data_IF_843693728029
#
_entry.id   IF_843693728029
#
_cell.length_a   1.000
_cell.length_b   1.000
_cell.length_c   1.000
_cell.angle_alpha   90.00
_cell.angle_beta   90.00
_cell.angle_gamma   90.00
#
_symmetry.space_group_name_H-M   'P 1'
#
loop_
_entity.id
_entity.type
_entity.pdbx_description
1 polymer ?
#
# COMPACT_ATOMS: atom_id res chain seq x y z
N UNK A 1 -22.59 19.54 8.84
CA UNK A 1 -23.25 18.41 8.18
C UNK A 1 -22.94 18.93 6.76
N UNK A 2 -21.71 17.82 6.06
CA UNK A 2 -21.24 18.13 4.75
C UNK A 2 -22.20 17.92 3.78
N UNK A 3 -22.37 18.83 2.83
CA UNK A 3 -23.31 19.08 1.54
C UNK A 3 -22.40 17.59 0.46
N UNK A 4 -23.30 16.64 0.04
CA UNK A 4 -22.79 15.61 -0.84
C UNK A 4 -22.59 16.68 -2.49
N UNK A 5 -21.11 16.13 -3.21
CA UNK A 5 -21.10 16.88 -4.32
C UNK A 5 -21.87 16.39 -5.22
N UNK A 6 -22.66 17.39 -5.92
CA UNK A 6 -23.58 17.55 -7.21
C UNK A 6 -22.91 16.44 -7.99
N UNK A 7 -23.15 15.48 -8.45
CA UNK A 7 -22.45 15.06 -9.60
C UNK A 7 -23.62 15.52 -10.83
N UNK A 8 -24.24 16.67 -11.54
CA UNK A 8 -24.41 17.46 -12.55
C UNK A 8 -24.15 17.91 -13.56
N UNK A 9 -23.86 17.04 -14.47
CA UNK A 9 -24.06 17.03 -16.07
C UNK A 9 -22.70 17.53 -16.85
N UNK A 10 -22.08 16.60 -17.61
CA UNK A 10 -21.69 16.51 -19.01
C UNK A 10 -21.84 17.67 -19.96
N UNK A 11 -20.68 17.95 -20.52
CA UNK A 11 -20.48 18.49 -21.82
C UNK A 11 -19.71 19.68 -22.07
N UNK A 12 -18.22 19.27 -22.40
CA UNK A 12 -17.60 20.09 -23.66
C UNK A 12 -16.49 19.05 -24.53
N UNK A 13 -16.96 18.66 -25.23
CA UNK A 13 -16.26 18.48 -26.63
C UNK A 13 -14.27 18.59 -26.69
N UNK A 14 -13.71 17.20 -26.74
CA UNK A 14 -12.48 16.81 -27.05
C UNK A 14 -13.03 15.36 -28.13
N UNK A 15 -13.79 15.34 -29.24
CA UNK A 15 -14.07 14.46 -29.94
C UNK A 15 -12.47 13.75 -30.97
N UNK A 16 -12.50 12.74 -30.63
CA UNK A 16 -11.61 11.75 -31.29
C UNK A 16 -10.65 11.14 -31.11
N UNK A 17 -10.57 10.56 -29.66
CA UNK A 17 -9.84 9.65 -29.24
C UNK A 17 -10.54 8.12 -29.68
N UNK A 18 -10.17 7.52 -30.96
CA UNK A 18 -10.63 6.03 -30.92
C UNK A 18 -10.93 5.48 -29.84
N UNK A 19 -12.04 4.39 -29.68
CA UNK A 19 -11.67 3.78 -28.82
C UNK A 19 -10.74 2.17 -28.92
N UNK A 20 -9.60 2.65 -28.96
CA UNK A 20 -8.99 1.21 -29.61
C UNK A 20 -8.87 0.41 -28.29
N UNK A 21 -8.78 -0.21 -27.55
CA UNK A 21 -9.90 -0.83 -26.25
C UNK A 21 -10.55 -1.56 -27.13
N UNK A 22 -11.74 -0.85 -27.14
CA UNK A 22 -13.09 -0.91 -27.81
C UNK A 22 -12.85 -2.27 -29.00
N UNK A 23 -12.44 -1.08 -30.00
CA UNK A 23 -12.02 -2.07 -31.05
C UNK A 23 -10.97 -3.33 -31.21
N UNK A 24 -10.09 -3.61 -30.16
CA UNK A 24 -9.02 -4.44 -29.94
C UNK A 24 -9.71 -5.51 -29.63
N UNK A 25 -10.84 -5.52 -28.80
CA UNK A 25 -11.45 -6.26 -28.23
C UNK A 25 -12.65 -6.93 -29.22
N UNK A 26 -13.14 -6.35 -30.29
CA UNK A 26 -13.66 -6.87 -31.38
C UNK A 26 -13.39 -7.95 -32.04
N UNK A 27 -11.46 -7.30 -32.38
CA UNK A 27 -11.06 -8.00 -33.20
C UNK A 27 -10.59 -8.97 -32.54
N UNK A 28 -10.20 -9.34 -30.90
CA UNK A 28 -10.30 -10.81 -30.43
C UNK A 28 -11.19 -11.57 -30.61
N UNK A 29 -12.47 -10.82 -30.48
CA UNK A 29 -13.42 -11.50 -30.57
C UNK A 29 -13.97 -12.40 -31.73
N UNK A 30 -13.19 -11.50 -33.01
CA UNK A 30 -13.62 -12.17 -34.18
C UNK A 30 -12.07 -12.44 -34.66
N UNK A 31 -11.45 -13.51 -33.99
CA UNK A 31 -10.18 -14.17 -33.90
C UNK A 31 -8.98 -13.24 -34.85
N UNK A 32 -9.22 -12.04 -35.49
CA UNK A 32 -8.32 -11.37 -36.30
C UNK A 32 -6.91 -11.08 -35.51
N UNK A 33 -7.30 -10.66 -33.95
CA UNK A 33 -6.32 -10.61 -33.11
C UNK A 33 -5.94 -11.60 -32.16
N UNK A 34 -5.05 -11.96 -31.89
CA UNK A 34 -4.38 -13.01 -30.61
C UNK A 34 -4.69 -12.74 -29.75
N UNK A 35 -5.87 -13.22 -28.34
CA UNK A 35 -5.70 -12.73 -26.71
C UNK A 35 -4.54 -12.45 -26.00
N UNK A 36 -3.39 -13.37 -26.46
CA UNK A 36 -2.27 -12.72 -25.75
C UNK A 36 -1.23 -11.48 -26.34
N UNK A 37 -2.03 -11.20 -27.68
CA UNK A 37 -1.34 -9.76 -28.03
C UNK A 37 -2.07 -8.67 -27.78
N UNK A 38 -3.40 -8.60 -26.65
CA UNK A 38 -4.10 -7.62 -26.41
C UNK A 38 -3.09 -6.88 -25.61
N UNK A 39 -2.71 -7.41 -24.35
CA UNK A 39 -1.79 -6.96 -23.10
C UNK A 39 -0.29 -5.86 -24.16
N UNK A 40 0.00 -6.64 -25.32
CA UNK A 40 1.48 -5.68 -26.21
C UNK A 40 0.83 -4.61 -27.13
N UNK A 41 -0.22 -4.60 -27.27
CA UNK A 41 -0.68 -3.46 -27.71
C UNK A 41 -1.76 -2.47 -26.74
N UNK A 42 -2.60 -3.08 -25.83
CA UNK A 42 -3.01 -1.88 -24.86
C UNK A 42 -2.27 -1.29 -23.67
N UNK A 43 -0.78 -1.89 -24.00
CA UNK A 43 0.12 -1.01 -22.86
C UNK A 43 -0.53 0.32 -22.38
N UNK A 44 -0.45 0.45 -20.84
CA UNK A 44 -0.70 1.66 -20.55
C UNK A 44 0.06 3.09 -21.08
N UNK A 45 1.85 2.30 -21.21
CA UNK A 45 2.86 3.38 -21.43
C UNK A 45 2.75 3.77 -22.79
N UNK A 46 1.94 2.78 -23.63
CA UNK A 46 2.41 2.99 -25.32
C UNK A 46 1.28 4.39 -25.41
N UNK A 47 1.71 5.10 -26.39
CA UNK A 47 1.16 6.33 -26.49
C UNK A 47 0.08 5.61 -28.24
N UNK A 48 -1.40 5.99 -27.90
CA UNK A 48 -2.32 6.02 -28.73
C UNK A 48 -2.04 5.84 -30.50
N UNK A 49 -1.15 6.11 -31.50
CA UNK A 49 -0.67 6.44 -32.32
C UNK A 49 0.00 5.00 -32.47
N UNK A 50 0.74 4.82 -31.67
CA UNK A 50 1.30 3.01 -31.74
C UNK A 50 0.43 2.63 -31.75
N UNK A 51 -0.31 2.12 -30.62
CA UNK A 51 -1.06 1.34 -30.25
C UNK A 51 -2.78 1.06 -31.57
N UNK A 52 -2.61 1.67 -32.19
CA UNK A 52 -3.52 2.19 -33.40
C UNK A 52 -2.50 1.66 -34.58
N UNK A 53 -1.18 2.13 -34.98
CA UNK A 53 -0.66 1.44 -36.12
C UNK A 53 0.09 -0.28 -35.59
N UNK A 54 0.12 -0.66 -34.27
CA UNK A 54 0.18 -1.96 -34.21
C UNK A 54 -0.86 -2.79 -34.38
N UNK A 55 -2.42 -2.23 -34.17
CA UNK A 55 -3.40 -3.06 -34.78
C UNK A 55 -3.57 -3.02 -36.47
N UNK A 56 -3.56 -1.54 -36.55
CA UNK A 56 -3.21 -1.92 -38.68
C UNK A 56 -2.17 -2.75 -39.02
N UNK A 57 -1.26 -2.88 -38.15
CA UNK A 57 -0.46 -3.87 -38.77
C UNK A 57 -0.68 -5.20 -38.71
N UNK A 58 -1.19 -5.63 -37.94
CA UNK A 58 -1.62 -7.27 -37.51
C UNK A 58 -2.98 -7.32 -38.58
N UNK A 59 -3.89 -6.28 -38.84
CA UNK A 59 -4.91 -6.75 -39.65
C UNK A 59 -4.40 -6.72 -41.05
N UNK A 60 -3.85 -5.49 -41.48
CA UNK A 60 -3.42 -5.61 -42.98
C UNK A 60 -2.41 -6.87 -43.66
N UNK A 61 -1.38 -7.25 -42.18
CA UNK A 61 -0.80 -8.55 -42.83
C UNK A 61 -1.58 -9.64 -42.86
N UNK A 62 -2.68 -10.08 -42.34
CA UNK A 62 -4.00 -10.85 -41.79
C UNK A 62 -4.95 -10.27 -43.10
N UNK A 63 -5.27 -9.52 -44.06
CA UNK A 63 -5.99 -8.83 -44.51
C UNK A 63 -7.25 -9.37 -44.34
N UNK A 64 -7.63 -9.13 -43.11
CA UNK A 64 -8.91 -8.34 -42.57
C UNK A 64 -9.59 -6.83 -42.25
N UNK A 65 -9.18 -6.57 -43.49
CA UNK A 65 -9.56 -5.09 -43.83
C UNK A 65 -11.39 -4.62 -43.60
N UNK A 66 -11.82 -5.77 -44.09
CA UNK A 66 -13.82 -5.37 -43.58
C UNK A 66 -14.11 -5.87 -42.28
N UNK A 67 -13.80 -6.28 -41.68
CA UNK A 67 -13.41 -7.07 -39.95
C UNK A 67 -13.47 -5.79 -38.89
N UNK A 68 -12.09 -4.94 -39.14
CA UNK A 68 -11.36 -3.96 -38.86
C UNK A 68 -13.05 -2.89 -39.33
N UNK A 69 -13.18 -2.70 -40.38
CA UNK A 69 -13.92 -1.51 -40.82
C UNK A 69 -15.68 -2.05 -39.82
N UNK A 70 -16.13 -3.27 -39.46
CA UNK A 70 -16.81 -3.40 -38.52
C UNK A 70 -16.74 -2.87 -37.71
N UNK A 71 -15.57 -3.62 -36.95
CA UNK A 71 -15.24 -3.20 -35.38
C UNK A 71 -15.36 -1.83 -35.37
N UNK A 72 -14.97 -0.49 -36.23
CA UNK A 72 -14.41 0.99 -36.11
C UNK A 72 -16.21 1.20 -36.36
N UNK A 73 -17.51 0.57 -37.08
CA UNK A 73 -18.70 1.37 -37.01
C UNK A 73 -18.87 0.91 -35.50
N UNK A 74 -19.04 -0.15 -35.21
CA UNK A 74 -19.68 -0.98 -33.53
C UNK A 74 -18.69 -0.38 -32.78
N UNK A 75 -17.82 0.79 -32.26
CA UNK A 75 -17.25 1.34 -31.49
C UNK A 75 -17.81 2.52 -31.90
N UNK A 76 -18.38 3.00 -33.09
CA UNK A 76 -18.86 4.40 -32.84
C UNK A 76 -18.03 5.45 -33.66
N UNK A 77 -17.06 4.48 -34.19
CA UNK A 77 -16.01 5.56 -35.16
C UNK A 77 -16.19 5.20 -36.71
N UNK A 78 -17.46 5.45 -36.99
CA UNK A 78 -18.23 5.21 -38.02
C UNK A 78 -17.68 6.21 -39.79
N UNK A 79 -17.44 7.00 -39.13
CA UNK A 79 -16.63 8.44 -39.84
C UNK A 79 -15.65 7.87 -40.40
N UNK A 80 -14.80 7.32 -39.48
CA UNK A 80 -13.40 6.51 -40.28
C UNK A 80 -13.44 5.55 -41.16
N UNK A 81 -14.55 4.60 -40.82
CA UNK A 81 -15.15 3.35 -41.72
C UNK A 81 -15.30 3.81 -43.22
N UNK A 82 -16.32 4.82 -43.21
CA UNK A 82 -16.99 4.83 -44.31
C UNK A 82 -15.99 5.87 -45.15
N UNK A 83 -14.94 6.77 -44.66
CA UNK A 83 -14.07 7.08 -45.05
C UNK A 83 -12.94 6.35 -45.90
N UNK A 84 -12.05 5.29 -45.24
CA UNK A 84 -11.91 3.95 -45.54
C UNK A 84 -12.49 3.10 -46.85
N UNK A 85 -13.68 2.83 -46.56
CA UNK A 85 -14.37 2.39 -47.60
C UNK A 85 -14.98 3.14 -49.16
N UNK A 86 -14.82 4.26 -49.00
CA UNK A 86 -14.86 5.33 -50.22
C UNK A 86 -13.15 5.56 -50.65
N UNK A 87 -12.51 5.34 -49.67
CA UNK A 87 -11.38 5.08 -50.82
C UNK A 87 -10.81 4.20 -51.35
N UNK A 88 -11.43 2.97 -51.70
CA UNK A 88 -11.27 1.13 -51.36
C UNK A 88 -12.28 0.55 -52.45
N UNK A 89 -13.46 1.50 -53.34
CA UNK A 89 -14.25 0.78 -54.37
C UNK A 89 -14.13 1.45 -55.43
N UNK A 90 -13.60 0.80 -56.03
CA UNK A 90 -13.43 0.98 -57.74
C UNK A 90 -15.18 0.91 -58.35
N UNK A 91 -15.21 1.87 -59.19
CA UNK A 91 -16.77 2.20 -59.25
C UNK A 91 -17.80 1.21 -60.46
N UNK A 92 -17.26 0.19 -60.42
CA UNK A 92 -17.20 -0.54 -61.73
C UNK A 92 -18.34 -2.09 -61.30
N UNK A 93 -18.64 -2.65 -59.99
CA UNK A 93 -19.70 -3.63 -59.72
C UNK A 93 -21.12 -3.26 -59.49
N UNK A 94 -21.85 -2.01 -59.69
CA UNK A 94 -23.56 -1.69 -59.52
C UNK A 94 -24.50 -2.07 -60.94
N UNK A 95 -23.81 -2.82 -62.00
CA UNK A 95 -24.32 -2.55 -63.62
C UNK A 95 -24.99 -4.18 -63.39
N UNK A 96 -24.69 -5.40 -62.20
CA UNK A 96 -24.77 -6.57 -62.70
C UNK A 96 -26.28 -7.66 -62.43
N UNK A 97 -27.50 -6.49 -61.99
CA UNK A 97 -28.52 -7.44 -61.08
C UNK A 97 -29.72 -7.17 -62.14
N UNK A 98 -29.77 -6.10 -62.89
CA UNK A 98 -31.44 -5.84 -63.50
C UNK A 98 -31.40 -7.25 -64.79
N UNK A 99 -31.01 -7.91 -65.15
CA UNK A 99 -30.86 -8.76 -66.12
C UNK A 99 -31.97 -9.87 -66.46
N UNK A 100 -32.36 -10.79 -65.01
CA UNK A 100 -32.56 -12.40 -65.27
C UNK A 100 -34.24 -11.64 -64.92
N UNK A 101 -35.02 -11.21 -65.36
CA UNK A 101 -36.59 -10.85 -65.16
C UNK A 101 -37.63 -10.55 -66.39
N UNK A 102 -37.48 -11.31 -67.12
CA UNK A 102 -38.20 -11.47 -68.48
C UNK A 102 -38.38 -12.31 -69.17
N UNK A 103 -38.60 -13.59 -69.06
CA UNK A 103 -39.06 -15.05 -70.11
C UNK A 103 -39.56 -16.01 -68.92
N UNK A 104 -40.97 -15.93 -69.30
CA UNK A 104 -41.87 -17.52 -68.66
C UNK A 104 -43.30 -16.58 -69.43
N UNK A 105 -43.71 -16.85 -71.05
CA UNK A 105 -45.06 -16.98 -70.95
C UNK A 105 -45.21 -18.07 -71.84
N UNK A 106 -46.30 -19.05 -71.22
CA UNK A 106 -47.41 -19.64 -72.16
C UNK A 106 -46.76 -20.98 -73.34
N UNK A 107 -47.37 -22.16 -73.05
CA UNK A 107 -48.14 -23.08 -73.84
C UNK A 107 -49.43 -24.03 -73.30
N UNK A 108 -50.45 -24.19 -73.43
CA UNK A 108 -51.30 -25.36 -74.06
C UNK A 108 -51.66 -26.28 -72.73
N UNK A 109 -52.40 -26.31 -72.42
CA UNK A 109 -54.14 -26.88 -72.34
C UNK A 109 -54.11 -28.48 -72.14
N UNK A 110 -53.21 -29.72 -72.87
CA UNK A 110 -53.44 -30.84 -72.62
C UNK A 110 -52.69 -31.79 -72.29
N UNK A 111 -51.13 -31.58 -72.32
CA UNK A 111 -50.02 -31.83 -71.78
C UNK A 111 -49.85 -31.60 -69.87
N UNK A 112 -50.96 -30.71 -69.78
CA UNK A 112 -51.01 -30.65 -68.61
C UNK A 112 -50.93 -30.91 -67.39
N UNK A 113 -51.99 -32.51 -67.21
CA UNK A 113 -51.84 -33.38 -66.28
C UNK A 113 -50.95 -34.35 -66.10
N UNK A 114 -49.61 -34.24 -66.75
CA UNK A 114 -48.20 -35.48 -67.07
C UNK A 114 -47.25 -34.25 -66.46
N UNK A 115 -47.99 -33.01 -67.20
CA UNK A 115 -46.97 -32.02 -66.83
C UNK A 115 -46.80 -31.48 -65.09
N UNK A 116 -48.41 -31.51 -65.00
CA UNK A 116 -48.55 -30.87 -63.26
C UNK A 116 -47.67 -32.09 -62.59
N UNK A 117 -48.23 -33.52 -62.52
CA UNK A 117 -47.33 -34.13 -62.10
C UNK A 117 -46.13 -34.59 -61.99
N UNK A 118 -45.51 -34.18 -63.46
CA UNK A 118 -44.18 -33.94 -63.47
C UNK A 118 -42.99 -32.97 -62.54
N UNK A 119 -44.33 -31.77 -62.74
CA UNK A 119 -43.53 -30.08 -61.92
C UNK A 119 -43.66 -30.21 -60.31
N UNK A 120 -44.93 -31.35 -59.66
CA UNK A 120 -44.91 -31.74 -58.88
C UNK A 120 -44.01 -32.69 -58.31
N UNK A 121 -43.33 -33.83 -58.93
CA UNK A 121 -42.35 -34.25 -58.26
C UNK A 121 -40.89 -33.58 -58.08
N UNK A 122 -41.01 -32.67 -59.56
CA UNK A 122 -39.32 -32.34 -59.29
C UNK A 122 -39.79 -30.75 -57.79
N UNK A 123 -40.64 -30.34 -58.02
CA UNK A 123 -40.87 -29.49 -57.25
C UNK A 123 -40.58 -30.68 -55.27
N UNK A 124 -41.19 -31.34 -55.00
CA UNK A 124 -40.54 -32.16 -54.02
C UNK A 124 -39.16 -33.08 -53.90
N UNK A 125 -38.39 -33.06 -55.36
CA UNK A 125 -37.30 -33.50 -55.22
C UNK A 125 -36.10 -32.14 -55.29
N UNK A 126 -36.68 -30.91 -55.21
CA UNK A 126 -36.43 -29.77 -54.77
C UNK A 126 -36.21 -29.25 -53.76
N UNK A 127 -37.92 -29.39 -52.71
CA UNK A 127 -37.37 -29.25 -51.56
C UNK A 127 -36.33 -29.87 -51.12
N UNK A 128 -36.36 -31.70 -51.39
CA UNK A 128 -35.28 -32.71 -50.51
C UNK A 128 -34.39 -32.19 -50.57
N UNK A 129 -34.05 -31.72 -52.00
CA UNK A 129 -32.38 -31.23 -52.21
C UNK A 129 -32.18 -29.82 -51.27
N UNK A 130 -32.74 -29.07 -51.34
CA UNK A 130 -32.74 -27.96 -50.11
C UNK A 130 -32.46 -28.19 -48.66
N UNK A 131 -33.52 -29.55 -48.59
CA UNK A 131 -33.12 -29.75 -46.81
C UNK A 131 -32.05 -30.53 -47.03
N UNK A 132 -31.48 -31.50 -47.78
CA UNK A 132 -30.21 -32.22 -47.71
C UNK A 132 -28.87 -30.67 -47.88
N UNK A 133 -29.23 -29.71 -48.46
CA UNK A 133 -28.22 -28.72 -48.94
C UNK A 133 -27.68 -27.86 -47.83
N UNK A 134 -29.19 -27.61 -46.43
CA UNK A 134 -29.38 -27.09 -45.34
C UNK A 134 -28.68 -27.83 -44.60
N UNK A 135 -28.85 -29.40 -44.30
CA UNK A 135 -28.35 -30.18 -43.56
C UNK A 135 -26.33 -30.19 -43.64
N UNK A 136 -26.43 -29.68 -45.50
CA UNK A 136 -24.90 -29.92 -45.30
C UNK A 136 -23.94 -29.16 -44.98
N UNK A 137 -24.68 -27.44 -45.44
CA UNK A 137 -24.20 -26.28 -44.69
C UNK A 137 -23.98 -26.58 -43.19
N UNK A 138 -24.97 -26.75 -42.42
CA UNK A 138 -24.95 -26.94 -40.84
C UNK A 138 -24.22 -27.91 -40.64
N UNK A 139 -23.80 -28.98 -41.18
CA UNK A 139 -22.47 -30.06 -40.68
C UNK A 139 -21.40 -29.11 -41.15
N UNK A 140 -21.24 -28.12 -42.50
CA UNK A 140 -19.88 -27.42 -42.68
C UNK A 140 -19.63 -26.66 -41.45
N UNK A 141 -20.37 -25.91 -40.97
CA UNK A 141 -20.85 -24.59 -39.88
C UNK A 141 -20.29 -25.60 -38.66
N UNK A 142 -20.15 -26.71 -37.74
CA UNK A 142 -20.14 -27.62 -37.11
C UNK A 142 -18.68 -27.83 -37.17
N UNK A 143 -18.46 -28.64 -38.57
CA UNK A 143 -16.88 -28.87 -38.75
C UNK A 143 -15.72 -27.41 -38.76
N UNK A 144 -15.91 -26.49 -38.84
CA UNK A 144 -15.28 -25.08 -39.07
C UNK A 144 -15.07 -24.91 -37.87
N UNK A 145 -16.60 -24.80 -36.78
CA UNK A 145 -16.35 -24.79 -34.93
C UNK A 145 -15.30 -25.68 -34.60
N UNK A 146 -15.34 -27.00 -34.95
CA UNK A 146 -14.50 -27.91 -34.47
C UNK A 146 -12.89 -27.56 -35.16
N UNK A 147 -12.69 -27.06 -35.95
CA UNK A 147 -11.45 -26.78 -36.34
C UNK A 147 -10.75 -25.89 -35.74
N UNK A 148 -11.63 -24.83 -35.29
CA UNK A 148 -11.23 -23.48 -34.95
C UNK A 148 -11.05 -24.06 -32.99
N UNK A 149 -11.43 -24.42 -32.62
CA UNK A 149 -11.61 -24.78 -31.16
C UNK A 149 -10.03 -25.97 -31.19
N UNK A 150 -9.96 -26.81 -31.67
CA UNK A 150 -8.99 -27.67 -32.19
C UNK A 150 -7.45 -26.72 -32.61
N UNK A 151 -7.47 -25.48 -33.32
CA UNK A 151 -6.47 -24.50 -33.53
C UNK A 151 -5.90 -23.94 -31.89
N UNK A 152 -6.62 -23.24 -31.32
CA UNK A 152 -7.46 -22.91 -30.08
C UNK A 152 -6.24 -23.67 -29.24
N UNK A 153 -7.12 -25.32 -29.26
CA UNK A 153 -6.18 -25.65 -27.95
C UNK A 153 -4.73 -26.37 -28.37
N UNK A 154 -4.31 -26.37 -29.85
CA UNK A 154 -3.27 -26.52 -30.40
C UNK A 154 -2.38 -24.90 -29.79
N UNK A 155 -2.81 -24.06 -29.93
CA UNK A 155 -1.71 -23.14 -29.65
C UNK A 155 -1.65 -22.62 -27.99
N UNK A 156 -2.78 -23.33 -27.11
CA UNK A 156 -2.83 -23.17 -25.36
C UNK A 156 -1.54 -24.40 -25.07
N UNK A 157 -1.79 -25.52 -25.90
CA UNK A 157 -0.58 -26.57 -25.56
C UNK A 157 0.95 -26.09 -25.81
N UNK A 158 0.95 -24.63 -26.74
CA UNK A 158 2.42 -24.47 -27.60
C UNK A 158 2.90 -23.58 -26.29
N UNK A 159 1.71 -22.71 -25.76
CA UNK A 159 1.78 -21.91 -24.62
C UNK A 159 2.54 -22.66 -23.28
N UNK A 160 1.69 -23.54 -22.87
CA UNK A 160 1.67 -24.38 -21.75
C UNK A 160 3.09 -25.23 -21.80
N UNK A 161 4.03 -25.88 -23.21
CA UNK A 161 4.54 -26.21 -23.29
C UNK A 161 6.42 -25.32 -23.03
N UNK A 162 5.78 -24.12 -23.64
CA UNK A 162 7.01 -23.08 -23.31
C UNK A 162 6.98 -22.75 -22.20
N UNK A 163 5.92 -22.78 -20.95
CA UNK A 163 5.77 -22.50 -19.75
C UNK A 163 6.40 -23.31 -19.26
N UNK A 164 6.45 -24.97 -19.47
CA UNK A 164 6.84 -25.76 -18.80
C UNK A 164 8.56 -25.87 -19.45
N UNK A 165 8.75 -25.41 -20.48
CA UNK A 165 10.64 -25.52 -20.41
C UNK A 165 10.89 -24.52 -19.71
N UNK A 166 9.80 -23.35 -19.43
CA UNK A 166 10.84 -22.18 -18.56
C UNK A 166 10.91 -22.52 -17.64
N UNK A 167 9.82 -23.10 -17.01
CA UNK A 167 10.05 -23.88 -15.24
C UNK A 167 11.82 -24.69 -14.95
N UNK A 168 11.58 -25.41 -16.35
CA UNK A 168 12.40 -26.52 -15.92
C UNK A 168 14.13 -25.90 -16.13
N UNK A 169 14.03 -24.76 -16.90
CA UNK A 169 15.63 -24.17 -16.97
C UNK A 169 15.94 -23.21 -15.88
N UNK A 170 14.98 -22.47 -14.88
CA UNK A 170 14.69 -21.54 -13.93
C UNK A 170 14.87 -23.06 -13.12
N UNK A 171 14.93 -24.49 -12.85
CA UNK A 171 14.50 -25.09 -11.58
C UNK A 171 16.31 -25.56 -11.80
N UNK A 172 16.69 -25.84 -12.74
CA UNK A 172 18.36 -25.71 -13.54
C UNK A 172 19.00 -25.17 -13.30
N UNK A 173 18.77 -23.78 -13.37
CA UNK A 173 19.75 -22.87 -12.90
C UNK A 173 20.10 -22.78 -11.61
N UNK A 174 18.93 -22.48 -10.59
CA UNK A 174 18.83 -22.88 -9.47
C UNK A 174 19.38 -24.14 -8.98
N UNK A 175 19.12 -25.44 -8.94
CA UNK A 175 20.23 -26.39 -8.64
C UNK A 175 21.37 -26.43 -8.86
N UNK A 176 22.20 -25.61 -10.26
CA UNK A 176 23.58 -25.42 -10.67
C UNK A 176 24.11 -24.30 -9.73
N UNK A 177 22.98 -23.01 -9.03
CA UNK A 177 23.53 -22.24 -8.45
C UNK A 177 23.61 -22.95 -6.81
N UNK A 178 23.04 -23.91 -6.16
CA UNK A 178 23.10 -24.36 -5.01
C UNK A 178 24.55 -25.65 -4.77
N UNK A 179 24.64 -26.00 -6.20
CA UNK A 179 25.89 -27.00 -6.07
C UNK A 179 26.92 -26.16 -6.30
N UNK A 180 26.91 -24.88 -6.60
CA UNK A 180 28.21 -24.00 -6.82
C UNK A 180 28.16 -23.68 -5.40
N UNK A 181 27.36 -22.95 -4.56
CA UNK A 181 27.13 -22.69 -3.04
C UNK A 181 27.81 -23.77 -1.77
N UNK A 182 27.31 -24.86 -2.65
CA UNK A 182 27.97 -26.08 -1.65
C UNK A 182 29.18 -26.40 -1.73
N UNK A 183 30.00 -26.22 -3.16
CA UNK A 183 31.36 -26.21 -3.95
C UNK A 183 32.38 -24.72 -2.65
N UNK A 184 31.78 -24.18 -2.88
CA UNK A 184 32.34 -22.64 -1.80
C UNK A 184 32.01 -22.87 -0.61
N UNK A 185 31.13 -23.76 0.04
CA UNK A 185 31.14 -23.73 1.72
C UNK A 185 31.89 -25.04 1.98
N UNK A 186 32.16 -26.18 0.86
CA UNK A 186 33.04 -27.20 1.78
C UNK A 186 34.48 -26.95 1.58
N UNK A 187 35.45 -25.86 0.46
CA UNK A 187 35.99 -25.42 0.28
C UNK A 187 36.42 -24.18 1.56
N UNK A 188 35.30 -23.76 2.38
CA UNK A 188 35.34 -22.76 3.42
C UNK A 188 35.80 -23.72 4.62
N UNK A 189 35.23 -24.79 4.48
CA UNK A 189 34.72 -25.56 5.36
C UNK A 189 36.03 -26.57 5.66
N UNK A 190 36.80 -26.98 4.68
CA UNK A 190 38.38 -27.33 4.73
C UNK A 190 39.31 -26.07 5.13
N UNK A 191 39.29 -24.89 4.74
CA UNK A 191 39.89 -23.79 5.39
C UNK A 191 40.06 -23.68 6.91
N UNK A 192 38.62 -24.27 7.69
CA UNK A 192 38.41 -23.82 8.62
C UNK A 192 39.06 -25.12 9.58
N UNK A 193 39.30 -26.03 9.03
CA UNK A 193 40.14 -27.23 9.52
C UNK A 193 41.46 -26.89 9.22
N UNK A 194 41.90 -26.89 8.66
CA UNK A 194 43.08 -26.34 8.65
C UNK A 194 43.48 -25.20 9.41
N UNK A 195 43.15 -24.64 10.21
CA UNK A 195 43.59 -24.02 11.06
C UNK A 195 43.72 -24.96 12.73
N UNK A 196 45.14 -24.55 12.43
CA UNK A 196 46.07 -25.29 13.43
C UNK A 196 45.20 -25.39 15.08
N UNK A 197 44.88 -26.87 15.27
CA UNK A 197 44.20 -26.67 16.81
C UNK A 197 45.31 -25.95 17.63
N UNK A 198 46.16 -26.04 17.40
CA UNK A 198 47.29 -25.20 19.08
C UNK A 198 46.97 -23.27 18.35
N UNK A 199 46.86 -23.16 17.62
CA UNK A 199 46.60 -21.27 17.21
C UNK A 199 45.60 -21.57 17.82
N UNK A 200 43.75 -22.32 17.78
CA UNK A 200 43.30 -22.11 18.52
C UNK A 200 43.11 -21.91 20.06
N UNK A 201 43.98 -23.33 20.85
CA UNK A 201 44.58 -23.10 22.01
C UNK A 201 45.51 -21.94 22.53
N UNK A 202 46.48 -21.19 21.55
CA UNK A 202 46.64 -19.94 21.85
C UNK A 202 46.61 -18.88 21.86
N UNK A 203 45.17 -18.92 20.74
CA UNK A 203 43.73 -17.88 21.78
C UNK A 203 43.18 -18.03 22.39
N UNK A 204 43.01 -19.48 23.10
CA UNK A 204 42.24 -19.33 24.38
C UNK A 204 42.93 -19.10 25.80
N UNK A 205 44.26 -19.28 25.56
CA UNK A 205 44.98 -18.71 26.35
C UNK A 205 45.16 -17.75 26.45
N UNK A 206 45.56 -16.45 25.07
CA UNK A 206 45.45 -15.29 25.39
C UNK A 206 44.18 -14.29 25.77
N UNK A 207 42.70 -15.20 25.74
CA UNK A 207 41.38 -14.68 26.01
C UNK A 207 41.62 -15.17 27.74
N UNK A 208 42.09 -16.13 28.20
CA UNK A 208 42.40 -16.46 29.53
C UNK A 208 43.38 -15.55 30.21
N UNK A 209 44.48 -15.19 29.55
CA UNK A 209 45.24 -14.07 30.42
C UNK A 209 44.65 -12.61 30.48
N UNK A 210 43.81 -12.06 29.11
CA UNK A 210 42.92 -10.82 29.31
C UNK A 210 41.79 -10.81 30.30
N UNK A 211 41.33 -11.56 30.72
CA UNK A 211 40.25 -12.09 31.35
C UNK A 211 41.51 -12.26 33.02
N UNK A 212 42.28 -12.69 33.06
CA UNK A 212 43.16 -12.87 34.48
C UNK A 212 43.31 -11.40 34.44
N UNK A 213 43.69 -10.47 34.03
CA UNK A 213 44.09 -8.80 33.19
C UNK A 213 43.55 -7.74 33.89
N UNK A 214 42.38 -8.24 33.07
CA UNK A 214 40.53 -7.62 33.32
C UNK A 214 40.42 -7.68 34.83
N UNK A 215 41.40 -8.53 35.87
CA UNK A 215 40.78 -8.75 36.82
C UNK A 215 40.66 -7.17 37.94
N UNK A 216 40.53 -5.87 37.70
CA UNK A 216 40.06 -4.64 37.98
C UNK A 216 38.99 -4.78 39.46
N UNK A 217 38.48 -6.16 39.36
CA UNK A 217 37.55 -6.09 40.13
C UNK A 217 37.72 -5.66 41.82
N UNK A 218 39.35 -6.48 41.88
CA UNK A 218 39.19 -5.64 43.71
C UNK A 218 39.95 -4.44 43.49
N UNK A 219 40.53 -3.65 42.68
CA UNK A 219 40.64 -1.96 42.43
C UNK A 219 39.00 -1.38 42.18
N UNK A 220 38.16 -2.02 41.29
CA UNK A 220 36.60 -1.65 41.48
C UNK A 220 35.84 -1.48 42.83
N UNK A 221 36.33 -2.73 43.73
CA UNK A 221 36.07 -2.86 45.53
C UNK A 221 36.55 -2.17 46.24
N UNK A 222 38.00 -1.96 46.27
CA UNK A 222 38.47 -0.92 46.92
C UNK A 222 38.32 0.23 46.76
N UNK A 223 38.24 0.97 45.42
CA UNK A 223 37.72 2.33 45.22
C UNK A 223 35.53 2.28 46.35
N UNK A 224 35.44 1.80 45.28
CA UNK A 224 33.69 1.59 46.39
C UNK A 224 33.85 1.37 47.63
N UNK A 225 34.78 0.88 48.61
CA UNK A 225 34.72 1.39 49.82
C UNK A 225 35.26 2.17 50.44
N UNK A 226 36.51 2.88 49.53
CA UNK A 226 37.06 4.13 50.03
C UNK A 226 35.83 5.36 49.63
N UNK A 227 35.32 5.65 48.93
CA UNK A 227 34.11 6.20 48.49
C UNK A 227 32.74 6.35 49.88
N UNK A 228 32.68 4.91 50.12
CA UNK A 228 31.67 4.32 51.02
C UNK A 228 32.15 5.02 52.30
N UNK A 229 33.31 5.27 53.00
CA UNK A 229 34.11 5.98 53.94
C UNK A 229 34.46 7.05 53.84
N UNK A 230 34.60 8.04 52.60
CA UNK A 230 34.19 9.32 52.71
C UNK A 230 32.54 9.81 52.60
N UNK A 231 31.94 9.01 52.14
CA UNK A 231 30.55 9.65 52.74
C UNK A 231 29.85 9.52 54.13
N UNK A 232 30.15 8.23 54.53
CA UNK A 232 30.55 8.29 56.16
C UNK A 232 30.82 9.23 57.14
N UNK A 233 32.14 9.22 56.63
CA UNK A 233 33.08 10.36 57.68
C UNK A 233 31.86 12.18 57.27
N UNK A 234 32.03 12.24 55.85
CA UNK A 234 30.59 13.61 56.06
C UNK A 234 29.40 13.69 56.48
N UNK A 235 28.47 12.64 56.72
CA UNK A 235 27.98 12.37 56.99
C UNK A 235 27.88 12.54 58.75
N UNK A 236 29.15 11.89 59.47
CA UNK A 236 29.50 11.90 60.41
C UNK A 236 29.85 13.77 61.56
N UNK A 237 30.66 14.29 60.15
CA UNK A 237 30.54 15.63 60.25
C UNK A 237 29.50 16.61 60.40
N UNK A 238 28.43 16.21 59.73
CA UNK A 238 27.35 16.89 59.43
C UNK A 238 26.60 16.56 60.46
N UNK A 239 26.09 15.44 61.57
CA UNK A 239 25.72 15.46 62.55
C UNK A 239 26.12 16.08 63.68
N UNK A 240 27.52 15.95 63.88
CA UNK A 240 28.07 16.56 65.18
C UNK A 240 28.25 18.04 64.79
N UNK A 241 27.99 18.48 63.65
CA UNK A 241 27.58 20.08 63.32
C UNK A 241 26.30 20.64 63.66
N UNK A 242 24.90 19.36 63.24
CA UNK A 242 23.86 19.70 63.62
C UNK A 242 23.63 19.49 65.22
N UNK A 243 24.41 18.48 65.64
CA UNK A 243 24.23 18.23 67.55
C UNK A 243 24.54 19.74 68.16
N UNK A 244 25.70 20.40 67.78
CA UNK A 244 26.28 21.99 67.81
C UNK A 244 25.33 23.05 67.77
N UNK A 245 24.71 22.56 67.01
CA UNK A 245 23.91 23.75 66.53
C UNK A 245 22.72 23.95 67.53
N UNK A 246 22.36 22.77 67.49
CA UNK A 246 20.87 22.25 68.73
C UNK A 246 21.45 22.59 69.85
N UNK A 247 22.63 22.35 70.74
CA UNK A 247 22.80 22.98 71.94
C UNK A 247 22.96 24.61 71.79
N UNK A 248 23.13 24.97 70.50
CA UNK A 248 23.35 26.77 70.50
C UNK A 248 21.51 27.03 70.71
N UNK A 249 20.79 26.69 69.84
CA UNK A 249 19.54 26.93 70.03
C UNK A 249 18.93 26.71 71.22
N UNK A 250 19.30 25.49 71.87
CA UNK A 250 18.95 25.23 73.26
C UNK A 250 19.25 26.51 74.25
N UNK A 251 20.37 26.66 74.31
CA UNK A 251 21.11 28.00 75.23
C UNK A 251 20.17 29.05 74.65
N UNK A 252 20.01 29.56 73.61
CA UNK A 252 19.33 30.75 73.19
C UNK A 252 17.68 30.84 73.35
N UNK A 253 17.13 29.50 73.69
CA UNK A 253 15.97 29.49 74.04
C UNK A 253 15.90 29.86 75.65
N UNK A 254 16.55 29.23 76.70
CA UNK A 254 16.59 29.53 78.06
C UNK A 254 17.23 30.86 77.98
N UNK A 255 17.94 31.83 77.51
CA UNK A 255 18.29 32.98 77.32
C UNK A 255 17.28 33.02 76.67
N UNK A 256 16.47 33.60 75.98
CA UNK A 256 15.12 33.95 75.97
C UNK A 256 14.19 34.49 77.24
N UNK A 257 13.87 32.67 77.46
CA UNK A 257 12.73 32.50 78.70
C UNK A 257 13.27 33.42 79.56
N UNK A 258 14.46 33.49 79.88
CA UNK A 258 15.32 34.13 81.10
C UNK A 258 15.05 35.63 81.36
N UNK A 259 15.03 36.27 79.80
CA UNK A 259 14.98 37.29 79.45
C UNK A 259 13.22 37.68 79.81
N UNK A 260 12.51 36.99 79.36
CA UNK A 260 11.10 36.86 79.40
C UNK A 260 10.94 37.48 80.86
N UNK A 261 11.25 35.89 81.81
CA UNK A 261 10.82 35.94 83.11
C UNK A 261 11.18 37.28 84.00
N UNK A 262 13.06 37.79 83.53
CA UNK A 262 13.16 39.05 84.19
C UNK A 262 12.28 40.08 83.46
N UNK A 263 11.84 40.56 82.29
CA UNK A 263 11.20 41.66 81.81
C UNK A 263 9.41 41.35 82.55
N UNK A 264 9.24 40.28 82.85
CA UNK A 264 7.75 39.92 83.79
C UNK A 264 8.11 40.38 84.98
N UNK A 265 9.36 40.26 85.70
CA UNK A 265 9.70 41.17 87.08
C UNK A 265 9.58 42.87 87.01
N UNK A 266 10.16 42.92 86.26
CA UNK A 266 10.51 44.81 86.10
C UNK A 266 9.09 45.54 85.97
N UNK A 267 8.17 44.29 85.14
CA UNK A 267 6.89 45.14 84.97
C UNK A 267 6.22 45.02 86.05
N UNK A 268 6.29 43.60 86.84
CA UNK A 268 5.64 44.15 88.51
C UNK A 268 5.89 45.07 89.27
N UNK A 269 7.27 44.95 89.02
CA UNK A 269 7.74 46.36 89.86
C UNK A 269 7.24 47.83 89.43
N UNK A 270 7.61 48.00 88.19
CA UNK A 270 6.79 49.14 87.72
C UNK A 270 5.61 49.44 88.25
N UNK A 271 4.47 48.39 88.07
CA UNK A 271 3.03 48.28 88.19
C UNK A 271 2.59 48.53 89.73
N UNK A 272 3.53 48.27 90.74
CA UNK A 272 3.89 48.26 92.00
C UNK A 272 4.03 50.02 92.51
N UNK A 273 5.49 49.99 91.91
CA UNK A 273 5.33 51.60 91.65
C UNK A 273 4.71 52.57 91.71
N UNK A 274 3.78 52.40 90.21
CA UNK A 274 2.27 53.36 89.61
C UNK A 274 1.51 53.33 90.84
N UNK A 275 0.99 51.87 91.04
CA UNK A 275 -0.21 51.93 92.45
C UNK A 275 0.81 52.75 93.76
N UNK A 276 1.55 52.43 94.21
CA UNK A 276 2.67 53.76 95.14
C UNK A 276 2.47 55.40 95.14
N UNK A 277 2.89 55.26 93.16
CA UNK A 277 2.22 56.75 92.96
C UNK A 277 1.11 57.25 93.20
N UNK A 278 0.11 56.26 92.40
CA UNK A 278 -1.55 56.89 92.25
C UNK A 278 -2.03 56.74 93.89
N UNK A 279 -1.48 56.47 95.01
CA UNK A 279 -1.66 56.48 96.58
C UNK A 279 -1.35 57.59 97.15
N UNK A 280 0.10 57.54 96.91
CA UNK A 280 0.15 58.86 97.56
C UNK A 280 -0.32 60.83 96.86
N UNK A 281 -0.39 60.54 95.12
CA UNK A 281 -1.77 61.37 94.68
C UNK A 281 -2.58 61.37 95.01
N UNK A 282 -3.69 60.31 95.56
CA UNK A 282 -4.65 60.69 96.48
C UNK A 282 -4.64 61.11 97.74
N UNK A 283 -3.16 60.86 98.43
CA UNK A 283 -3.33 61.25 99.87
C UNK A 283 -3.05 62.68 99.50
N UNK A 284 -2.54 62.95 98.84
CA UNK A 284 -2.05 64.49 98.35
C UNK A 284 -3.45 65.63 98.39
N UNK A 285 -4.64 64.93 97.27
CA UNK A 285 -6.04 65.72 96.82
C UNK A 285 -6.65 65.97 98.50
N UNK A 286 -6.54 64.64 99.18
CA UNK A 286 -7.00 64.17 100.23
C UNK A 286 -6.47 65.70 101.84
N UNK A 287 -5.11 65.36 101.62
CA UNK A 287 -4.82 67.09 102.50
C UNK A 287 -4.88 68.15 102.05
N UNK A 288 -5.10 68.77 100.88
CA UNK A 288 -5.43 69.59 100.03
C UNK A 288 -7.03 69.74 100.23
N UNK A 289 -7.89 68.78 100.09
CA UNK A 289 -9.39 69.23 100.63
C UNK A 289 -9.73 69.46 102.07
N UNK A 290 -8.80 68.87 102.79
CA UNK A 290 -8.74 68.74 104.38
C UNK A 290 -8.51 70.36 104.87
N UNK A 291 -7.22 70.82 104.37
CA UNK A 291 -7.13 72.50 104.12
C UNK A 291 -7.92 73.54 103.96
N UNK A 292 -8.74 72.94 102.46
CA UNK A 292 -10.07 73.38 102.59
C UNK A 292 -11.26 73.91 103.19
N UNK A 293 -11.35 72.43 104.18
CA UNK A 293 -12.44 72.51 105.18
C UNK A 293 -12.31 73.24 106.27
N UNK A 294 -10.82 73.40 106.74
CA UNK A 294 -10.52 74.37 107.78
C UNK A 294 -10.60 75.72 107.77
N UNK A 295 -10.57 76.32 106.52
CA UNK A 295 -11.11 77.82 106.03
C UNK A 295 -12.32 78.02 105.70
N UNK A 296 -13.97 77.31 106.05
CA UNK A 296 -14.71 77.87 105.43
C UNK A 296 -15.33 78.04 107.19
#
# INVERSE_FOLDING_TARGET
>A
MPEAPDFGQSQKRGVNTTDVEGIVDILIQEDVIPMCDRDSILKAHIPIKEQVQKVLDVVWKKQHELTFISALKDTGNQHVADRILSSALPDDILEFQEQNNMDVINTDGNLATKETKETLNLKKENEILKEENSSLMESSRKLLEENRLLKDEVERLKCLQKAVRDKSNKTYEKQQKTHRENVELKKSLEGCKAINPEEVDQMKAAINELRDKDNHKDEILASQDLQQKRQALEIQSLTDFQALMDSDIKRLRDEVESQRNANAQMKNELESIKEAEDAKKNKLVDTETQTHAHFG
#
